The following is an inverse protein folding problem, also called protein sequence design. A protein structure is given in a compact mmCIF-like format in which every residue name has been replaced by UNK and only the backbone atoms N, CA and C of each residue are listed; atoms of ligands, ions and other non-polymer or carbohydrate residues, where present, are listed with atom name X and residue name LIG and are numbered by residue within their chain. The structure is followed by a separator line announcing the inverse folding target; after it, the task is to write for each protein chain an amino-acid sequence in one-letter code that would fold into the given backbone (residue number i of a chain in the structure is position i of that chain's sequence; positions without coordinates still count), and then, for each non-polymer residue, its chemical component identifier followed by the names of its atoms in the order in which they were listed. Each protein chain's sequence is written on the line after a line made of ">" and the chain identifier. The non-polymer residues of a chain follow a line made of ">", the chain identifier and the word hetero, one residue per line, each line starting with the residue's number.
data_IF_493914973114
#
_entry.id   IF_493914973114
#
_cell.length_a   1.000
_cell.length_b   1.000
_cell.length_c   1.000
_cell.angle_alpha   90.00
_cell.angle_beta   90.00
_cell.angle_gamma   90.00
#
_symmetry.space_group_name_H-M   'P 1'
#
loop_
_entity.id
_entity.type
_entity.pdbx_description
1 polymer ?
#
# COMPACT_ATOMS: atom_id res chain seq x y z
N UNK A 1 4.25 15.64 -15.33
CA UNK A 1 4.41 16.54 -13.97
C UNK A 1 3.60 15.67 -13.04
N UNK A 2 4.57 14.54 -12.21
CA UNK A 2 4.06 14.80 -11.26
C UNK A 2 3.16 16.06 -10.30
N UNK A 3 2.06 15.46 -9.58
CA UNK A 3 1.62 16.88 -9.12
C UNK A 3 1.93 16.47 -7.62
N UNK A 4 2.24 17.65 -6.94
CA UNK A 4 2.17 17.38 -5.56
C UNK A 4 1.24 16.89 -4.99
N UNK A 5 0.32 16.83 -4.74
CA UNK A 5 -0.59 15.79 -4.31
C UNK A 5 -0.32 14.61 -4.31
N UNK A 6 0.02 14.07 -5.51
CA UNK A 6 0.80 12.71 -5.92
C UNK A 6 2.09 12.54 -4.56
N UNK A 7 3.23 13.19 -4.97
CA UNK A 7 3.93 13.27 -3.82
C UNK A 7 3.84 12.86 -2.21
N UNK A 8 2.55 13.98 -1.80
CA UNK A 8 2.22 14.25 -0.75
C UNK A 8 1.39 12.84 0.00
N UNK A 9 0.89 12.55 -1.28
CA UNK A 9 0.25 10.40 -1.16
C UNK A 9 1.08 9.31 -0.91
N UNK A 10 2.29 9.61 -2.16
CA UNK A 10 3.45 8.60 -1.89
C UNK A 10 3.92 8.31 -0.49
N UNK A 11 4.03 9.75 0.23
CA UNK A 11 4.75 9.98 1.38
C UNK A 11 4.08 9.60 2.81
N UNK A 12 2.62 9.60 2.41
CA UNK A 12 1.79 8.96 3.19
C UNK A 12 1.63 7.99 3.38
N UNK A 13 1.55 6.69 2.45
CA UNK A 13 1.79 5.58 1.89
C UNK A 13 3.21 4.98 3.10
N UNK A 14 4.39 5.67 2.86
CA UNK A 14 4.95 4.88 4.05
C UNK A 14 4.80 4.77 5.20
N UNK A 15 3.99 5.80 5.84
CA UNK A 15 3.15 5.41 7.06
C UNK A 15 2.55 4.42 7.27
N UNK A 16 1.64 4.39 6.19
CA UNK A 16 1.15 3.03 6.39
C UNK A 16 1.40 1.39 6.17
N UNK A 17 2.54 1.47 5.06
CA UNK A 17 3.70 0.35 5.14
C UNK A 17 4.36 0.40 6.57
N UNK A 18 5.00 1.05 6.90
CA UNK A 18 5.58 1.60 8.27
C UNK A 18 5.12 0.18 9.23
N UNK A 19 3.19 0.60 9.12
CA UNK A 19 2.46 -0.30 9.98
C UNK A 19 2.04 -1.88 10.07
N UNK A 20 2.48 -2.04 8.28
CA UNK A 20 1.95 -3.33 8.00
C UNK A 20 3.42 -4.57 8.37
N UNK A 21 4.96 -3.52 8.00
CA UNK A 21 6.26 -4.21 8.71
C UNK A 21 6.42 -3.99 9.74
N UNK A 22 5.48 -3.46 10.96
CA UNK A 22 5.48 -3.69 12.00
C UNK A 22 4.86 -4.74 12.75
N UNK A 23 3.82 -5.52 12.15
CA UNK A 23 3.07 -6.43 12.28
C UNK A 23 3.75 -7.97 12.68
N UNK A 24 5.18 -8.15 11.55
CA UNK A 24 5.82 -8.97 11.19
C UNK A 24 7.06 -8.85 11.95
N UNK A 25 7.47 -7.53 12.22
CA UNK A 25 8.81 -6.83 12.64
C UNK A 25 8.93 -6.20 14.26
N UNK A 26 9.58 -6.71 14.86
CA UNK A 26 9.44 -6.00 16.47
C UNK A 26 9.96 -4.70 16.00
N UNK A 27 10.11 -3.37 16.73
CA UNK A 27 10.26 -2.17 16.61
C UNK A 27 11.96 -1.54 16.55
N UNK A 28 12.82 -2.26 17.17
CA UNK A 28 13.71 -2.67 17.15
C UNK A 28 14.16 -2.72 15.95
N UNK A 29 14.06 -4.14 15.41
CA UNK A 29 14.65 -4.91 14.13
C UNK A 29 14.32 -3.82 13.01
N UNK A 30 13.04 -3.00 12.85
CA UNK A 30 12.54 -2.01 12.43
C UNK A 30 13.76 -0.83 12.14
N UNK A 31 14.02 -0.16 13.51
CA UNK A 31 14.47 0.98 13.58
C UNK A 31 16.10 0.45 12.97
N UNK A 32 17.07 -0.59 13.19
CA UNK A 32 17.95 -0.95 12.77
C UNK A 32 18.06 -1.38 11.05
N UNK A 33 16.82 -1.90 10.62
CA UNK A 33 17.06 -2.04 9.16
C UNK A 33 16.58 -0.82 8.21
N UNK A 34 15.94 -0.02 8.67
CA UNK A 34 15.41 1.77 8.06
C UNK A 34 16.46 2.30 8.12
N UNK A 35 17.68 2.14 9.01
CA UNK A 35 18.24 3.40 9.36
C UNK A 35 17.67 4.65 10.28
N UNK A 36 16.59 4.28 11.09
CA UNK A 36 16.22 5.36 11.93
C UNK A 36 16.33 5.42 13.32
N UNK A 37 16.58 6.39 13.65
CA UNK A 37 16.38 6.89 15.53
C UNK A 37 14.76 5.85 15.75
N UNK A 38 14.52 5.56 17.08
CA UNK A 38 13.44 5.07 17.68
C UNK A 38 12.58 6.10 17.19
N UNK A 39 12.94 8.15 18.08
CA UNK A 39 11.88 9.06 18.43
C UNK A 39 11.89 9.12 16.38
N UNK A 40 12.42 8.99 14.97
CA UNK A 40 11.71 9.23 13.98
C UNK A 40 10.85 8.43 13.58
N UNK A 41 11.26 7.30 13.99
CA UNK A 41 10.40 6.01 13.38
C UNK A 41 9.21 5.89 13.80
N UNK A 42 9.00 6.82 15.39
CA UNK A 42 7.82 6.86 16.07
C UNK A 42 7.21 8.00 15.46
N UNK A 43 7.50 8.88 14.71
CA UNK A 43 6.64 10.15 14.60
C UNK A 43 6.41 9.65 12.82
N UNK A 44 7.40 8.53 12.22
CA UNK A 44 6.55 8.65 11.23
C UNK A 44 5.44 7.31 11.26
N UNK A 45 5.75 6.34 12.08
CA UNK A 45 4.41 5.02 12.37
C UNK A 45 3.35 6.34 12.93
N UNK A 46 3.56 7.05 13.64
CA UNK A 46 1.88 7.97 13.88
C UNK A 46 1.52 8.51 12.79
N UNK A 47 2.49 9.06 11.97
CA UNK A 47 2.06 10.21 11.08
C UNK A 47 2.42 11.68 10.91
N UNK A 48 3.06 11.70 12.51
CA UNK A 48 2.95 13.49 13.31
C UNK A 48 4.23 13.86 12.10
N UNK A 49 5.24 13.20 11.50
CA UNK A 49 6.00 14.13 10.60
C UNK A 49 6.15 12.64 9.21
N UNK A 50 5.73 12.70 8.09
CA UNK A 50 5.87 12.88 6.77
C UNK A 50 7.57 12.70 6.86
N UNK A 51 8.02 11.50 5.44
CA UNK A 51 9.62 11.61 5.15
C UNK A 51 9.55 12.40 4.32
N UNK A 52 10.76 13.27 3.74
CA UNK A 52 10.69 14.05 2.77
C UNK A 52 10.75 13.32 0.85
N UNK A 53 10.34 13.25 0.03
CA UNK A 53 9.78 12.31 -0.88
C UNK A 53 10.96 11.65 -1.39
N UNK A 54 12.09 12.17 -1.57
CA UNK A 54 13.52 11.65 -1.16
C UNK A 54 13.93 10.22 0.02
N UNK A 55 13.41 10.39 0.31
CA UNK A 55 13.96 9.94 2.00
C UNK A 55 12.17 8.20 1.93
N UNK A 56 11.16 8.58 1.14
CA UNK A 56 9.93 8.39 1.41
C UNK A 56 10.56 7.23 0.77
N UNK A 57 11.13 6.82 -0.98
CA UNK A 57 11.92 6.56 -2.09
C UNK A 57 12.70 5.58 -1.29
N UNK A 58 13.68 6.17 -0.48
CA UNK A 58 14.31 4.85 0.03
C UNK A 58 13.90 4.15 1.24
N UNK A 59 12.95 4.62 1.66
CA UNK A 59 12.37 3.67 2.96
C UNK A 59 11.30 2.60 2.07
N UNK A 60 10.32 3.13 1.09
CA UNK A 60 9.55 1.96 0.28
C UNK A 60 10.74 1.20 -0.21
N UNK A 61 11.86 0.73 -0.88
CA UNK A 61 12.81 0.14 -0.93
C UNK A 61 13.15 -1.18 -0.27
N UNK A 62 13.48 -0.10 0.89
CA UNK A 62 13.63 -0.82 2.36
C UNK A 62 12.46 -2.19 2.99
N UNK A 63 10.97 -1.24 2.88
CA UNK A 63 10.06 -1.90 3.45
C UNK A 63 9.83 -2.78 2.49
N UNK A 64 9.96 -2.66 0.94
CA UNK A 64 9.36 -3.63 0.28
C UNK A 64 10.32 -5.14 0.13
N UNK A 65 11.25 -4.85 1.22
CA UNK A 65 12.54 -6.06 0.64
C UNK A 65 12.46 -6.87 2.70
N UNK A 66 11.65 -6.33 3.26
CA UNK A 66 11.73 -6.77 4.48
C UNK A 66 9.85 -7.18 4.52
N UNK A 67 8.86 -6.80 4.10
CA UNK A 67 7.84 -6.81 3.80
C UNK A 67 7.08 -7.91 2.24
N UNK A 68 7.37 -9.23 2.34
CA UNK A 68 6.86 -9.88 1.79
C UNK A 68 5.21 -9.62 1.63
N UNK A 69 5.26 -8.62 0.53
CA UNK A 69 3.37 -8.64 1.06
C UNK A 69 2.78 -9.35 -0.47
N UNK A 70 3.40 -10.07 -0.58
CA UNK A 70 2.29 -11.26 -1.16
C UNK A 70 2.12 -12.41 -0.35
N UNK A 71 3.37 -13.00 0.29
CA UNK A 71 3.00 -13.52 1.66
C UNK A 71 2.18 -13.09 2.40
N UNK A 72 1.86 -12.09 3.22
CA UNK A 72 0.89 -11.07 3.46
C UNK A 72 -0.24 -11.12 3.13
N UNK A 73 -0.48 -11.23 2.41
CA UNK A 73 -1.41 -11.25 1.32
C UNK A 73 -2.33 -12.58 1.60
N UNK A 74 -1.59 -13.51 0.96
CA UNK A 74 -1.70 -15.22 1.20
C UNK A 74 -2.41 -15.53 2.51
N UNK A 75 -2.02 -15.18 3.60
CA UNK A 75 -2.25 -15.37 5.00
C UNK A 75 -3.51 -14.92 5.57
N UNK A 76 -4.05 -13.42 4.51
CA UNK A 76 -5.52 -13.30 4.40
C UNK A 76 -6.39 -13.70 4.10
N UNK A 77 -6.04 -14.56 2.76
CA UNK A 77 -7.24 -15.46 1.78
C UNK A 77 -6.96 -16.62 2.76
N UNK A 78 -8.54 -16.91 2.98
CA UNK A 78 -8.71 -18.19 3.31
C UNK A 78 -9.32 -19.40 2.36
N UNK A 79 -9.31 -20.23 2.62
CA UNK A 79 -9.93 -21.25 1.55
C UNK A 79 -11.11 -22.10 2.79
N UNK A 80 -12.19 -22.21 1.75
CA UNK A 80 -13.16 -23.63 2.36
C UNK A 80 -12.68 -24.96 2.21
N UNK A 81 -13.37 -25.63 2.49
CA UNK A 81 -13.22 -27.76 2.53
C UNK A 81 -13.73 -27.32 0.73
N UNK A 82 -14.53 -26.87 0.12
CA UNK A 82 -14.80 -26.82 -0.97
C UNK A 82 -13.89 -26.33 -2.19
N UNK A 83 -13.23 -25.64 -1.80
CA UNK A 83 -12.00 -24.87 -2.40
C UNK A 83 -12.62 -23.39 -2.68
N UNK A 84 -13.13 -23.38 -2.26
CA UNK A 84 -13.88 -21.28 -2.47
C UNK A 84 -13.12 -20.67 -1.42
N UNK A 85 -12.70 -19.41 -2.21
CA UNK A 85 -11.32 -18.55 -1.35
C UNK A 85 -12.31 -17.43 -1.15
N UNK A 86 -12.15 -17.00 0.47
CA UNK A 86 -12.52 -15.84 0.69
C UNK A 86 -11.18 -14.78 1.16
N UNK A 87 -11.52 -13.49 0.30
CA UNK A 87 -10.91 -12.49 0.04
C UNK A 87 -11.49 -11.41 1.08
N UNK A 88 -12.17 -11.54 1.60
CA UNK A 88 -12.97 -10.47 2.84
C UNK A 88 -12.35 -9.60 3.54
N UNK A 89 -11.61 -9.90 3.87
CA UNK A 89 -10.61 -9.66 4.78
C UNK A 89 -9.71 -8.28 3.96
N UNK A 90 -8.97 -8.80 3.00
CA UNK A 90 -8.42 -7.98 2.07
C UNK A 90 -9.00 -6.90 1.44
N UNK A 91 -10.46 -7.21 1.14
CA UNK A 91 -11.33 -6.33 0.29
C UNK A 91 -12.07 -5.07 0.96
N UNK A 92 -11.94 -5.30 2.60
CA UNK A 92 -12.69 -4.68 3.58
C UNK A 92 -11.61 -3.60 4.25
N UNK A 93 -10.40 -4.11 4.44
CA UNK A 93 -9.24 -3.11 5.53
C UNK A 93 -8.38 -2.40 4.49
N UNK A 94 -8.77 -1.14 5.11
CA UNK A 94 -8.47 0.07 3.98
C UNK A 94 -6.97 -0.07 3.91
N UNK A 95 -5.89 -0.61 5.22
CA UNK A 95 -4.41 -0.19 5.04
C UNK A 95 -4.03 -1.15 3.85
N UNK A 96 -4.44 -2.00 3.88
CA UNK A 96 -4.41 -3.19 2.58
C UNK A 96 -4.94 -2.59 1.20
N UNK A 97 -5.82 -1.99 1.25
CA UNK A 97 -6.38 -1.13 -0.10
C UNK A 97 -5.29 -0.41 -0.49
N UNK A 98 -5.42 0.40 0.36
CA UNK A 98 -4.09 1.77 0.03
C UNK A 98 -2.89 1.06 -0.19
N UNK A 99 -2.15 0.20 -0.09
CA UNK A 99 -1.18 -0.40 -0.02
C UNK A 99 -1.38 -1.43 -1.48
N UNK A 100 -2.07 -2.12 -1.85
CA UNK A 100 -2.69 -2.53 -3.35
C UNK A 100 -2.48 -1.51 -4.00
N UNK A 101 -3.14 -0.53 -3.86
CA UNK A 101 -3.56 0.79 -4.49
C UNK A 101 -2.45 1.53 -5.04
N UNK A 102 -1.07 2.09 -4.10
CA UNK A 102 0.25 2.43 -4.37
C UNK A 102 0.86 1.61 -4.88
N UNK A 103 0.78 0.19 -4.57
CA UNK A 103 1.92 -0.75 -5.26
C UNK A 103 1.34 -0.84 -7.08
N UNK A 104 -0.20 -0.95 -7.28
CA UNK A 104 -0.55 -0.75 -8.99
C UNK A 104 -0.07 0.79 -9.55
N UNK A 105 -0.17 1.64 -8.77
CA UNK A 105 0.56 3.42 -9.49
C UNK A 105 1.93 3.13 -9.85
N UNK A 106 3.14 2.71 -8.98
CA UNK A 106 4.01 2.35 -8.91
C UNK A 106 4.62 1.02 -10.48
N UNK A 107 3.70 0.15 -10.67
CA UNK A 107 3.86 -0.89 -11.72
C UNK A 107 3.45 -0.29 -13.13
N UNK A 108 2.27 0.93 -12.82
CA UNK A 108 1.92 1.95 -13.97
C UNK A 108 2.66 3.15 -14.16
N UNK A 109 3.63 3.20 -13.30
CA UNK A 109 4.33 4.57 -13.32
C UNK A 109 5.21 5.02 -14.75
N UNK A 110 4.94 6.17 -15.10
CA UNK A 110 5.88 6.42 -16.47
C UNK A 110 4.36 6.18 -17.80
N UNK A 111 3.46 5.37 -17.12
CA UNK A 111 2.32 5.13 -18.25
C UNK A 111 1.14 6.05 -18.04
N UNK A 112 0.49 6.87 -19.49
CA UNK A 112 -0.52 7.11 -19.47
C UNK A 112 -2.03 6.42 -18.87
N UNK A 113 -2.31 6.04 -18.07
CA UNK A 113 -3.58 5.86 -17.60
C UNK A 113 -4.90 6.76 -17.69
N UNK A 114 -5.39 6.15 -18.35
CA UNK A 114 -6.78 7.00 -18.81
C UNK A 114 -8.34 6.36 -17.81
N UNK A 115 -8.51 5.35 -17.70
CA UNK A 115 -9.32 4.91 -16.98
C UNK A 115 -8.92 3.46 -16.30
N UNK A 116 -9.82 3.26 -15.61
CA UNK A 116 -9.30 1.95 -14.28
C UNK A 116 -10.75 1.34 -14.44
N UNK A 117 -10.29 -0.38 -14.63
CA UNK A 117 -11.73 -1.30 -15.25
C UNK A 117 -11.52 -2.25 -14.24
N UNK A 118 -12.73 -2.90 -13.53
CA UNK A 118 -13.05 -3.63 -12.85
C UNK A 118 -14.37 -4.71 -13.05
N UNK A 119 -14.21 -6.14 -12.91
CA UNK A 119 -14.95 -6.95 -13.03
C UNK A 119 -15.56 -6.82 -11.61
N UNK A 120 -17.41 -6.36 -11.19
CA UNK A 120 -17.90 -6.61 -9.86
C UNK A 120 -17.61 -8.09 -9.23
N UNK A 121 -17.60 -8.22 -8.10
CA UNK A 121 -17.88 -7.10 -6.94
C UNK A 121 -16.54 -6.84 -6.20
N UNK A 122 -15.74 -8.16 -5.95
CA UNK A 122 -14.68 -8.02 -5.09
C UNK A 122 -13.48 -6.70 -4.98
N UNK A 123 -13.40 -6.60 -6.78
CA UNK A 123 -12.33 -5.80 -7.24
C UNK A 123 -12.75 -4.22 -7.40
N UNK A 124 -14.16 -4.05 -6.54
CA UNK A 124 -14.48 -2.59 -6.60
C UNK A 124 -13.52 -1.92 -5.79
N UNK A 125 -13.40 -2.19 -4.37
CA UNK A 125 -12.70 -1.35 -3.55
C UNK A 125 -11.23 -0.88 -3.81
N UNK A 126 -10.28 -1.70 -4.39
CA UNK A 126 -9.04 -1.62 -4.47
C UNK A 126 -9.16 -0.89 -6.24
N UNK A 127 -9.65 -0.56 -6.60
CA UNK A 127 -9.91 -0.05 -8.12
C UNK A 127 -10.43 0.98 -8.19
N UNK A 128 -11.36 1.53 -6.81
CA UNK A 128 -11.68 2.87 -6.64
C UNK A 128 -11.14 3.87 -6.45
N UNK A 129 -9.56 3.27 -5.12
CA UNK A 129 -8.65 3.70 -4.41
C UNK A 129 -7.59 3.99 -5.87
N UNK A 130 -7.51 3.23 -6.28
CA UNK A 130 -6.11 3.30 -7.65
C UNK A 130 -6.97 4.59 -8.48
N UNK A 131 -8.39 4.69 -8.45
CA UNK A 131 -8.89 5.87 -9.52
C UNK A 131 -8.89 6.88 -9.13
N UNK A 132 -8.69 7.04 -7.91
CA UNK A 132 -8.39 8.45 -6.60
C UNK A 132 -7.16 8.79 -7.19
N UNK A 133 -6.01 7.11 -6.94
CA UNK A 133 -4.94 8.08 -6.96
C UNK A 133 -4.37 8.67 -8.44
N UNK A 134 -4.84 7.76 -9.47
CA UNK A 134 -4.78 8.11 -11.04
C UNK A 134 -5.46 10.01 -10.90
N UNK A 135 -6.08 9.98 -10.46
CA UNK A 135 -7.42 11.02 -11.16
C UNK A 135 -7.82 10.88 -12.52
N UNK A 136 -8.59 9.67 -12.20
CA UNK A 136 -9.30 8.69 -13.25
C UNK A 136 -10.28 8.04 -13.02
N UNK A 137 -11.43 7.95 -14.11
CA UNK A 137 -12.78 7.28 -13.76
C UNK A 137 -12.26 5.98 -13.83
N UNK A 138 -13.38 5.02 -13.14
CA UNK A 138 -13.48 4.11 -12.62
C UNK A 138 -14.31 3.44 -13.51
N UNK A 139 -14.24 2.64 -14.42
CA UNK A 139 -15.27 1.82 -15.14
C UNK A 139 -15.73 0.39 -14.39
N UNK A 140 -16.44 -0.17 -13.94
CA UNK A 140 -17.07 -1.24 -13.89
C UNK A 140 -18.24 -2.32 -14.33
N UNK A 141 -17.32 -3.42 -14.91
CA UNK A 141 -18.02 -4.75 -15.60
C UNK A 141 -19.29 -5.20 -14.69
N UNK A 142 -20.31 -5.31 -15.15
CA UNK A 142 -21.43 -6.08 -14.54
C UNK A 142 -22.00 -7.26 -15.18
#
# INVERSE_FOLDING_TARGET
>A
METRVRELKYRMMITDLLKVASESHTYQQLSDFLDLSPPILSRYMRGHVLPSYKRAQGLYEKLMEITDIKEELKKRISFDDEGYFDNTPLVSEITWLKIMSNYALEKFAGRRVTKVLTAAVDGIPVSTLVSNLLDVDLVVAK
#
